data_IF_540081023871
#
_entry.id   IF_540081023871
#
_cell.length_a   1.000
_cell.length_b   1.000
_cell.length_c   1.000
_cell.angle_alpha   90.00
_cell.angle_beta   90.00
_cell.angle_gamma   90.00
#
_symmetry.space_group_name_H-M   'P 1'
#
loop_
_entity.id
_entity.type
_entity.pdbx_description
1 polymer ?
#
# COMPACT_ATOMS: atom_id res chain seq x y z
N UNK A 1 -6.87 0.56 35.02
CA UNK A 1 -6.64 -0.64 34.64
C UNK A 1 -5.97 -0.01 32.85
N UNK A 2 -4.66 0.10 32.71
CA UNK A 2 -4.01 0.75 31.56
C UNK A 2 -3.39 -0.19 30.53
N UNK A 3 -4.11 -1.36 29.81
CA UNK A 3 -3.41 -2.34 28.52
C UNK A 3 -3.85 -1.20 27.55
N UNK A 4 -2.33 -0.73 27.24
CA UNK A 4 -2.54 -0.54 26.01
C UNK A 4 -0.45 -0.32 25.74
N UNK A 5 -0.12 -1.92 25.22
CA UNK A 5 0.90 -1.78 24.37
C UNK A 5 0.40 -2.62 23.33
N UNK A 6 0.27 -1.87 21.97
CA UNK A 6 0.17 -2.76 20.83
C UNK A 6 1.48 -2.22 20.37
N UNK A 7 2.51 -2.30 20.78
CA UNK A 7 4.22 -2.31 19.75
C UNK A 7 4.17 -3.80 19.67
N UNK A 8 3.30 -4.09 18.66
CA UNK A 8 3.72 -5.58 17.63
C UNK A 8 4.06 -4.42 16.26
N UNK A 9 5.38 -4.24 16.51
CA UNK A 9 5.32 -3.69 14.92
C UNK A 9 5.20 -4.69 13.85
N UNK A 10 3.96 -4.32 13.44
CA UNK A 10 3.52 -5.37 11.89
C UNK A 10 5.11 -5.78 10.94
N UNK A 11 5.29 -6.91 10.76
CA UNK A 11 6.08 -7.19 9.53
C UNK A 11 5.65 -7.55 8.44
N UNK A 12 5.94 -7.07 7.28
CA UNK A 12 5.72 -7.28 5.82
C UNK A 12 7.09 -8.04 4.76
N UNK A 13 6.98 -9.54 4.43
CA UNK A 13 7.66 -10.05 3.44
C UNK A 13 7.84 -9.35 2.37
N UNK A 14 9.10 -8.98 1.90
CA UNK A 14 9.35 -8.74 0.43
C UNK A 14 8.55 -9.75 -0.34
N UNK A 15 7.55 -9.50 -1.22
CA UNK A 15 7.36 -10.48 -2.73
C UNK A 15 8.24 -10.90 -3.65
N UNK A 16 9.33 -9.64 -3.88
CA UNK A 16 10.17 -10.16 -4.67
C UNK A 16 11.47 -11.10 -4.55
N UNK A 17 12.27 -10.56 -3.19
CA UNK A 17 13.30 -10.95 -2.02
C UNK A 17 12.72 -11.94 -1.29
N UNK A 18 12.70 -11.59 -0.21
CA UNK A 18 11.86 -12.73 1.17
C UNK A 18 12.07 -11.98 2.03
N UNK A 19 12.90 -10.25 1.64
CA UNK A 19 13.33 -10.05 3.02
C UNK A 19 11.89 -9.42 4.01
N UNK A 20 12.27 -9.58 5.39
CA UNK A 20 11.70 -9.21 6.78
C UNK A 20 11.60 -7.83 6.95
N UNK A 21 10.43 -6.90 6.07
CA UNK A 21 10.84 -5.71 5.84
C UNK A 21 9.26 -4.68 7.34
N UNK A 22 9.54 -4.02 8.10
CA UNK A 22 8.83 -3.02 9.35
C UNK A 22 7.70 -2.79 8.12
N UNK A 23 6.71 -2.52 8.61
CA UNK A 23 5.60 -2.30 8.27
C UNK A 23 5.55 -0.84 7.52
N UNK A 24 6.30 -0.03 8.34
CA UNK A 24 6.20 2.00 8.17
C UNK A 24 7.35 1.96 6.62
N UNK A 25 8.01 0.77 6.19
CA UNK A 25 8.93 0.98 5.19
C UNK A 25 7.97 1.21 4.03
N UNK A 26 8.70 2.03 3.13
CA UNK A 26 7.81 2.00 1.85
C UNK A 26 8.43 1.52 0.20
N UNK A 27 9.52 0.83 0.63
CA UNK A 27 10.52 0.21 0.23
C UNK A 27 11.47 -0.93 0.42
N UNK A 28 11.61 -2.28 0.01
CA UNK A 28 12.04 -3.26 0.80
C UNK A 28 13.74 -2.44 1.00
N UNK A 29 14.40 -2.60 2.36
CA UNK A 29 15.21 -2.58 2.55
C UNK A 29 16.65 -3.22 2.44
N UNK A 30 16.27 -4.39 1.24
CA UNK A 30 17.16 -4.87 0.91
C UNK A 30 17.42 -4.69 -0.69
N UNK A 31 16.53 -5.13 -1.39
CA UNK A 31 16.12 -5.08 -2.93
C UNK A 31 15.38 -4.13 -3.77
N UNK A 32 15.09 -2.64 -2.80
CA UNK A 32 14.60 -1.62 -3.57
C UNK A 32 13.44 -1.89 -3.96
N UNK A 33 12.43 -2.73 -3.98
CA UNK A 33 11.01 -3.76 -4.37
C UNK A 33 9.89 -2.58 -3.56
N UNK A 34 9.43 -1.79 -4.45
CA UNK A 34 8.09 -1.04 -3.51
C UNK A 34 7.21 -1.98 -2.76
N UNK A 35 7.21 -1.64 -1.51
CA UNK A 35 6.07 -2.44 -0.59
C UNK A 35 4.25 -1.76 -0.77
N UNK A 36 5.02 -0.90 -0.75
CA UNK A 36 3.73 -0.25 -1.16
C UNK A 36 2.79 0.69 -2.03
N UNK A 37 1.83 0.56 -2.59
CA UNK A 37 1.38 0.91 -3.77
C UNK A 37 0.43 2.22 -3.58
N UNK A 38 1.56 3.71 -3.96
CA UNK A 38 1.10 4.86 -4.07
C UNK A 38 1.29 5.38 -5.14
N UNK A 39 1.26 4.54 -6.23
CA UNK A 39 0.78 5.37 -7.65
C UNK A 39 -0.68 4.93 -8.20
N UNK A 40 -1.14 4.19 -7.71
CA UNK A 40 -2.42 3.62 -7.88
C UNK A 40 -3.33 4.29 -6.72
N UNK A 41 -4.96 4.71 -6.90
CA UNK A 41 -5.79 4.60 -6.03
C UNK A 41 -6.74 3.32 -6.69
N UNK A 42 -7.81 2.93 -5.98
CA UNK A 42 -8.83 2.14 -6.36
C UNK A 42 -10.38 3.15 -6.51
N UNK A 43 -10.97 2.63 -7.53
CA UNK A 43 -12.13 3.82 -7.51
C UNK A 43 -13.27 2.98 -6.63
N UNK A 44 -13.36 3.68 -6.01
CA UNK A 44 -14.86 3.21 -4.24
C UNK A 44 -16.11 2.70 -5.22
N UNK A 45 -16.18 3.43 -6.69
CA UNK A 45 -17.80 2.70 -6.91
C UNK A 45 -17.73 1.35 -7.94
N UNK A 46 -16.48 1.33 -8.71
CA UNK A 46 -16.19 0.27 -9.47
C UNK A 46 -15.05 -0.90 -9.35
N UNK A 47 -14.13 -0.47 -8.50
CA UNK A 47 -13.45 -0.89 -8.28
C UNK A 47 -11.91 -1.20 -9.01
N UNK A 48 -11.86 -0.50 -9.82
CA UNK A 48 -10.99 -0.35 -10.82
C UNK A 48 -9.98 0.42 -10.40
N UNK A 49 -8.25 -0.29 -10.94
CA UNK A 49 -7.31 0.44 -10.21
C UNK A 49 -7.11 1.12 -11.21
N UNK A 50 -6.50 2.79 -10.68
CA UNK A 50 -6.16 4.07 -11.80
C UNK A 50 -4.97 4.53 -11.00
N UNK A 51 -4.17 5.20 -11.70
CA UNK A 51 -2.99 6.35 -11.92
C UNK A 51 -3.56 7.14 -10.58
N UNK A 52 -3.09 7.50 -9.48
CA UNK A 52 -2.98 8.94 -8.65
C UNK A 52 -3.38 10.25 -9.29
N UNK A 53 -2.80 10.56 -10.35
CA UNK A 53 -2.86 11.79 -11.13
C UNK A 53 -4.21 11.53 -12.02
N UNK A 54 -5.07 10.68 -11.82
CA UNK A 54 -6.34 10.82 -12.51
C UNK A 54 -6.88 11.78 -11.57
N UNK A 55 -7.83 12.52 -11.88
CA UNK A 55 -9.27 12.54 -10.76
C UNK A 55 -10.46 11.80 -11.39
N UNK A 56 -10.61 11.46 -12.97
CA UNK A 56 -12.11 10.63 -12.89
C UNK A 56 -11.44 9.11 -12.87
N UNK A 57 -12.44 8.15 -12.82
CA UNK A 57 -12.06 6.82 -12.73
C UNK A 57 -11.95 6.13 -14.49
N UNK A 58 -11.11 5.73 -14.99
CA UNK A 58 -11.26 5.54 -16.25
C UNK A 58 -12.46 4.41 -17.12
N UNK A 59 -12.78 3.65 -16.48
CA UNK A 59 -13.62 2.57 -16.45
C UNK A 59 -15.40 3.30 -16.31
N UNK A 60 -15.56 3.19 -15.45
CA UNK A 60 -16.75 4.21 -14.82
C UNK A 60 -16.82 5.73 -15.21
N UNK A 61 -15.86 6.53 -15.27
CA UNK A 61 -16.18 8.00 -14.90
C UNK A 61 -16.55 8.66 -13.78
N UNK A 62 -16.83 7.40 -12.64
CA UNK A 62 -16.94 8.65 -11.47
C UNK A 62 -15.47 9.29 -11.22
N UNK A 63 -15.70 10.12 -10.23
CA UNK A 63 -14.44 11.17 -9.37
C UNK A 63 -14.02 9.76 -8.68
N UNK A 64 -12.40 10.05 -8.39
CA UNK A 64 -11.60 9.10 -7.69
C UNK A 64 -11.36 9.80 -6.39
#
# INVERSE_FOLDING_TARGET
>A
MVEVRKDISEVQICNKCGEINYDNVNFCQDCGYMLKDFTHVFCEVCGSKNSVENKICNECKNLL
#
